data_IF_154151025622
#
_entry.id   IF_154151025622
#
_cell.length_a   1.000
_cell.length_b   1.000
_cell.length_c   1.000
_cell.angle_alpha   90.00
_cell.angle_beta   90.00
_cell.angle_gamma   90.00
#
_symmetry.space_group_name_H-M   'P 1'
#
loop_
_entity.id
_entity.type
_entity.pdbx_description
1 polymer ?
#
# COMPACT_ATOMS: atom_id res chain seq x y z
N UNK A 1 4.50 -41.04 -35.46
CA UNK A 1 4.10 -40.10 -34.67
C UNK A 1 3.87 -39.21 -36.17
N UNK A 2 2.23 -39.00 -35.86
CA UNK A 2 1.32 -38.16 -37.02
C UNK A 2 1.82 -37.11 -36.99
N UNK A 3 2.21 -36.71 -38.07
CA UNK A 3 2.82 -35.10 -38.38
C UNK A 3 1.66 -34.30 -38.78
N UNK A 4 0.34 -34.57 -38.61
CA UNK A 4 -0.43 -33.50 -38.64
C UNK A 4 -1.09 -33.23 -38.07
N UNK A 5 -0.79 -34.03 -36.40
CA UNK A 5 -0.89 -34.22 -35.35
C UNK A 5 0.10 -32.85 -34.28
N UNK A 6 1.22 -33.32 -34.69
CA UNK A 6 2.38 -32.76 -34.48
C UNK A 6 2.43 -30.97 -34.80
N UNK A 7 1.89 -30.62 -36.42
CA UNK A 7 1.42 -29.34 -36.39
C UNK A 7 0.57 -28.54 -35.56
N UNK A 8 -0.41 -29.25 -35.71
CA UNK A 8 -1.94 -28.75 -34.89
C UNK A 8 -1.26 -28.59 -33.62
N UNK A 9 -0.76 -29.54 -32.76
CA UNK A 9 -0.08 -29.38 -31.41
C UNK A 9 0.95 -27.64 -31.56
N UNK A 10 1.46 -27.65 -32.46
CA UNK A 10 2.53 -26.50 -32.33
C UNK A 10 1.34 -25.11 -32.76
N UNK A 11 0.56 -25.37 -33.77
CA UNK A 11 -0.42 -24.11 -33.56
C UNK A 11 -0.99 -23.80 -32.15
N UNK A 12 -1.96 -24.81 -31.37
CA UNK A 12 -2.20 -24.52 -30.07
C UNK A 12 -1.75 -24.38 -29.27
N UNK A 13 -0.45 -24.51 -28.77
CA UNK A 13 0.88 -23.84 -28.24
C UNK A 13 1.35 -22.69 -28.54
N UNK A 14 1.73 -22.46 -29.66
CA UNK A 14 1.83 -20.97 -29.90
C UNK A 14 0.47 -19.94 -29.67
N UNK A 15 -0.99 -20.48 -30.05
CA UNK A 15 -1.99 -19.41 -29.38
C UNK A 15 -2.45 -19.57 -28.15
N UNK A 16 -2.14 -20.36 -27.82
CA UNK A 16 -1.96 -20.37 -25.96
C UNK A 16 -0.94 -19.69 -25.12
N UNK A 17 0.40 -19.60 -25.93
CA UNK A 17 1.60 -18.71 -25.41
C UNK A 17 1.60 -17.26 -25.42
N UNK A 18 0.92 -16.96 -26.71
CA UNK A 18 0.46 -15.58 -26.92
C UNK A 18 -0.78 -14.93 -26.46
N UNK A 19 -1.74 -15.87 -25.70
CA UNK A 19 -3.32 -15.10 -25.05
C UNK A 19 -2.47 -15.45 -23.74
N UNK A 20 -1.74 -16.23 -23.12
CA UNK A 20 -1.26 -16.33 -21.76
C UNK A 20 -0.03 -14.73 -21.57
N UNK A 21 0.61 -14.36 -23.11
CA UNK A 21 1.26 -12.73 -23.17
C UNK A 21 0.25 -12.10 -22.81
N UNK A 22 -0.60 -12.00 -23.95
CA UNK A 22 -1.77 -10.63 -23.49
C UNK A 22 -2.50 -10.83 -22.35
N UNK A 23 -2.80 -11.56 -21.70
CA UNK A 23 -2.99 -12.32 -20.24
C UNK A 23 -2.21 -11.02 -19.13
N UNK A 24 -0.89 -11.31 -19.42
CA UNK A 24 0.48 -10.99 -18.52
C UNK A 24 0.32 -9.59 -18.70
N UNK A 25 0.19 -8.66 -19.71
CA UNK A 25 -0.02 -7.63 -20.00
C UNK A 25 -0.77 -7.16 -19.37
N UNK A 26 -2.01 -7.14 -19.78
CA UNK A 26 -2.94 -6.57 -18.79
C UNK A 26 -2.89 -6.61 -17.44
N UNK A 27 -2.67 -7.57 -17.25
CA UNK A 27 -2.59 -7.64 -15.30
C UNK A 27 -1.54 -6.80 -15.39
N UNK A 28 -0.31 -6.79 -15.59
CA UNK A 28 0.73 -5.82 -15.14
C UNK A 28 0.38 -4.55 -15.23
N UNK A 29 -0.52 -3.64 -16.44
CA UNK A 29 -1.08 -2.52 -16.19
C UNK A 29 -2.19 -2.03 -15.05
N UNK A 30 -3.00 -3.12 -14.99
CA UNK A 30 -4.05 -3.10 -13.77
C UNK A 30 -2.94 -3.12 -12.38
N UNK A 31 -2.30 -3.81 -12.17
CA UNK A 31 -1.64 -3.58 -11.19
C UNK A 31 -0.62 -2.52 -10.89
N UNK A 32 -0.12 -1.62 -12.42
CA UNK A 32 0.51 -0.68 -12.45
C UNK A 32 -0.26 0.79 -11.64
N UNK A 33 -1.83 0.64 -12.48
CA UNK A 33 -2.91 1.53 -12.07
C UNK A 33 -3.08 1.57 -10.48
N UNK A 34 -3.07 0.36 -10.13
CA UNK A 34 -3.52 0.44 -8.25
C UNK A 34 -2.27 0.80 -7.89
N UNK A 35 -0.92 0.63 -8.44
CA UNK A 35 0.28 1.05 -7.48
C UNK A 35 0.39 2.73 -7.50
N UNK A 36 -0.06 3.33 -8.74
CA UNK A 36 -0.55 4.74 -9.07
C UNK A 36 -1.33 5.42 -7.85
N UNK A 37 -2.52 4.96 -7.83
CA UNK A 37 -3.45 4.87 -6.46
C UNK A 37 -2.57 4.64 -5.28
N UNK A 38 -2.16 3.78 -4.69
CA UNK A 38 -1.52 3.61 -3.95
C UNK A 38 -0.35 4.70 -3.37
N UNK A 39 0.17 5.57 -4.47
CA UNK A 39 1.10 6.52 -4.27
C UNK A 39 0.15 7.74 -4.04
N UNK A 40 -0.86 7.80 -4.61
CA UNK A 40 -1.59 9.34 -4.47
C UNK A 40 -2.69 8.91 -3.05
N UNK A 41 -2.60 8.01 -2.71
CA UNK A 41 -3.18 8.31 -1.20
C UNK A 41 -2.08 8.26 -0.16
N UNK A 42 -0.85 7.73 -0.32
CA UNK A 42 0.31 7.88 0.26
C UNK A 42 0.63 9.35 0.44
N UNK A 43 0.73 10.24 -0.64
CA UNK A 43 0.93 11.52 -0.63
C UNK A 43 -0.16 12.05 -0.08
N UNK A 44 -1.62 11.93 -0.51
CA UNK A 44 -2.62 12.55 0.05
C UNK A 44 -2.58 12.72 1.71
N UNK A 45 -2.32 11.62 2.63
CA UNK A 45 -1.94 11.47 3.96
C UNK A 45 -0.89 12.44 4.70
N UNK A 46 0.33 11.98 3.77
CA UNK A 46 1.33 12.76 4.02
C UNK A 46 0.95 14.44 4.22
N UNK A 47 0.19 15.01 3.20
CA UNK A 47 -0.32 16.50 3.01
C UNK A 47 -1.33 17.10 4.00
N UNK A 48 -1.69 16.01 4.95
CA UNK A 48 -2.49 16.16 5.93
C UNK A 48 -1.69 16.21 7.50
N UNK A 49 -0.49 15.30 7.35
CA UNK A 49 0.15 14.82 8.70
C UNK A 49 0.55 16.18 9.48
N UNK A 50 0.98 17.49 8.74
CA UNK A 50 1.07 19.02 9.48
C UNK A 50 -0.24 19.30 10.26
N UNK A 51 -1.17 19.18 9.67
CA UNK A 51 -2.81 19.96 10.30
C UNK A 51 -3.43 18.52 11.45
N UNK A 52 -3.00 17.30 11.25
CA UNK A 52 -3.29 16.31 12.19
C UNK A 52 -2.31 16.20 13.52
N UNK A 53 -1.26 16.61 13.64
CA UNK A 53 -0.36 17.01 14.44
C UNK A 53 -0.49 18.25 15.17
N UNK A 54 -0.95 19.11 14.56
CA UNK A 54 -1.54 20.33 15.32
C UNK A 54 -2.57 20.13 16.00
N UNK A 55 -3.68 19.13 15.40
CA UNK A 55 -4.69 19.02 16.10
C UNK A 55 -4.53 18.21 17.66
N UNK A 56 -4.09 17.13 17.07
CA UNK A 56 -3.71 16.51 18.09
C UNK A 56 -2.86 17.03 19.22
N UNK A 57 -2.08 18.25 19.28
CA UNK A 57 -1.59 18.97 20.07
C UNK A 57 -2.17 19.96 20.80
N UNK A 58 -3.12 20.66 20.14
CA UNK A 58 -4.82 21.17 20.45
C UNK A 58 -5.24 20.67 21.64
N UNK A 59 -5.72 19.57 21.01
CA UNK A 59 -6.69 18.65 21.89
C UNK A 59 -5.56 18.29 23.24
N UNK A 60 -4.56 18.12 23.39
CA UNK A 60 -3.86 17.70 24.28
C UNK A 60 -3.80 18.83 25.50
N UNK A 61 -3.65 19.63 24.76
CA UNK A 61 -3.48 20.93 25.38
C UNK A 61 -4.94 21.88 26.30
N UNK A 62 -5.91 21.32 25.79
CA UNK A 62 -7.46 21.50 25.75
C UNK A 62 -7.85 20.14 27.36
N UNK A 63 -7.09 19.55 26.96
CA UNK A 63 -7.49 18.78 28.14
C UNK A 63 -7.01 18.37 29.76
N UNK A 64 -5.54 19.37 29.32
CA UNK A 64 -4.93 19.56 30.60
C UNK A 64 -5.52 21.14 31.33
N UNK A 65 -5.91 22.03 30.21
CA UNK A 65 -6.64 22.96 31.19
C UNK A 65 -7.93 22.60 31.80
N UNK A 66 -8.57 21.48 30.79
CA UNK A 66 -10.23 20.88 31.66
C UNK A 66 -9.43 20.70 32.90
N UNK A 67 -8.30 19.93 33.19
CA UNK A 67 -7.67 19.07 34.15
C UNK A 67 -6.81 19.91 35.54
N UNK A 68 -7.19 21.34 34.93
CA UNK A 68 -6.45 21.94 36.24
C UNK A 68 -4.70 22.03 36.34
N UNK A 69 -4.38 21.16 35.51
CA UNK A 69 -3.17 20.61 35.93
C UNK A 69 -2.10 22.12 35.48
N UNK A 70 -1.14 22.05 36.11
CA UNK A 70 0.03 22.80 35.76
C UNK A 70 0.76 22.18 35.07
N UNK A 71 1.07 22.77 33.89
CA UNK A 71 1.99 21.59 32.49
C UNK A 71 3.28 22.76 32.18
N UNK A 72 3.99 21.97 32.73
CA UNK A 72 5.78 22.32 32.18
C UNK A 72 4.77 21.86 30.77
N UNK A 73 4.95 23.49 30.20
CA UNK A 73 5.00 23.60 28.44
C UNK A 73 6.33 22.70 27.97
N UNK A 74 7.29 22.87 28.57
CA UNK A 74 8.39 22.18 27.92
C UNK A 74 8.40 20.55 27.69
N UNK A 75 8.46 20.35 28.70
CA UNK A 75 8.40 18.43 29.21
C UNK A 75 6.39 18.11 28.67
N UNK A 76 5.16 18.68 28.15
CA UNK A 76 4.27 18.55 27.02
C UNK A 76 5.06 18.38 25.76
N UNK A 77 5.89 19.55 25.05
CA UNK A 77 6.18 19.68 23.96
C UNK A 77 6.78 18.44 23.42
N UNK A 78 8.20 17.73 24.64
CA UNK A 78 9.31 17.04 24.75
C UNK A 78 8.11 15.58 24.84
N UNK A 79 7.06 15.09 25.14
CA UNK A 79 6.70 14.22 25.04
C UNK A 79 5.29 13.91 23.75
N UNK A 80 5.09 15.32 23.33
CA UNK A 80 4.14 15.67 22.02
C UNK A 80 5.19 15.16 21.14
N UNK A 81 5.96 15.61 20.57
CA UNK A 81 7.74 15.36 19.80
C UNK A 81 7.67 13.84 19.82
N UNK A 82 8.01 13.14 21.09
CA UNK A 82 7.74 11.75 21.07
C UNK A 82 6.87 10.63 21.01
N UNK A 83 5.32 11.49 21.10
CA UNK A 83 4.31 10.68 20.57
C UNK A 83 4.47 10.96 19.05
N UNK A 84 4.91 11.65 18.26
CA UNK A 84 4.50 12.17 17.06
C UNK A 84 5.55 11.46 16.17
N UNK A 85 6.79 10.99 17.06
CA UNK A 85 8.11 10.55 16.31
C UNK A 85 7.75 8.78 16.23
N UNK A 86 6.78 8.56 17.53
CA UNK A 86 6.40 6.87 17.73
C UNK A 86 5.15 6.99 16.79
N UNK A 87 4.46 7.73 16.07
CA UNK A 87 3.30 7.35 15.28
C UNK A 87 4.08 6.59 13.70
N UNK A 88 3.58 5.28 14.03
CA UNK A 88 4.07 4.52 13.44
C UNK A 88 3.95 5.09 11.61
N UNK A 89 2.76 5.77 11.69
CA UNK A 89 1.96 6.29 10.23
C UNK A 89 3.48 6.82 9.49
N UNK A 90 4.34 7.42 10.05
CA UNK A 90 5.48 8.17 8.87
C UNK A 90 6.17 7.19 8.37
N UNK A 91 6.60 5.86 9.20
CA UNK A 91 7.33 4.85 8.92
C UNK A 91 6.52 4.17 7.86
N UNK A 92 5.53 3.85 8.56
CA UNK A 92 4.02 2.96 7.13
C UNK A 92 4.31 3.86 5.78
N UNK A 93 3.82 4.81 6.02
CA UNK A 93 3.86 5.96 4.50
C UNK A 93 5.62 5.19 3.86
N UNK A 94 6.60 5.68 4.83
CA UNK A 94 7.37 5.47 3.58
C UNK A 94 7.88 4.25 3.31
N UNK A 95 7.40 3.09 3.81
CA UNK A 95 7.26 1.42 3.74
C UNK A 95 6.61 1.55 2.35
N UNK A 96 5.06 2.11 2.39
CA UNK A 96 4.36 1.35 1.18
C UNK A 96 5.24 2.49 -0.06
N UNK A 97 6.18 3.18 0.11
CA UNK A 97 6.84 3.74 -1.04
C UNK A 97 7.91 2.93 -1.77
N UNK A 98 8.43 2.24 -0.36
CA UNK A 98 9.50 1.35 -0.59
C UNK A 98 9.20 -0.06 -1.38
N UNK A 99 7.85 -0.37 -0.56
CA UNK A 99 6.86 -1.48 -1.57
C UNK A 99 6.57 -1.16 -2.93
N UNK A 100 6.18 -0.03 -3.32
CA UNK A 100 5.32 0.36 -4.89
C UNK A 100 6.74 0.16 -5.33
N UNK A 101 7.81 0.75 -5.07
CA UNK A 101 8.88 0.93 -6.09
C UNK A 101 9.76 -1.02 -6.37
N UNK A 102 9.59 -1.35 -5.61
CA UNK A 102 9.40 -3.28 -5.27
C UNK A 102 9.14 -3.43 -6.13
N UNK A 103 7.53 -3.47 -5.84
CA UNK A 103 6.40 -4.25 -7.29
C UNK A 103 6.78 -4.09 -8.41
N UNK A 104 6.88 -2.19 -8.74
CA UNK A 104 7.41 -1.77 -9.89
C UNK A 104 7.94 -2.58 -10.45
N UNK A 105 9.71 -2.86 -9.72
CA UNK A 105 10.57 -3.95 -10.31
C UNK A 105 10.27 -5.30 -10.65
N UNK A 106 9.53 -5.78 -9.65
CA UNK A 106 9.19 -7.19 -9.94
C UNK A 106 8.37 -7.22 -11.44
N UNK A 107 7.47 -6.77 -11.12
CA UNK A 107 6.21 -6.55 -12.65
C UNK A 107 7.88 -6.31 -13.75
N UNK A 108 8.16 -4.96 -14.09
CA UNK A 108 9.58 -5.11 -15.11
C UNK A 108 10.08 -5.99 -15.58
N UNK A 109 10.96 -6.59 -14.57
CA UNK A 109 11.60 -8.08 -14.66
C UNK A 109 11.12 -9.39 -15.26
N UNK A 110 9.80 -9.29 -14.68
CA UNK A 110 9.02 -10.13 -15.53
C UNK A 110 9.41 -11.54 -15.19
N UNK A 111 9.45 -12.83 -15.91
CA UNK A 111 9.15 -13.80 -15.51
C UNK A 111 8.08 -14.91 -14.48
N UNK A 112 8.52 -15.97 -13.65
CA UNK A 112 7.78 -16.61 -12.85
C UNK A 112 8.02 -15.43 -11.44
N UNK A 113 7.22 -14.26 -11.61
CA UNK A 113 7.03 -13.51 -10.26
C UNK A 113 5.83 -13.62 -9.60
N UNK A 114 4.64 -14.69 -9.53
CA UNK A 114 3.55 -14.32 -8.96
C UNK A 114 3.61 -14.73 -7.18
N UNK A 115 4.70 -15.28 -6.82
CA UNK A 115 5.16 -15.73 -5.05
C UNK A 115 5.54 -14.18 -4.96
N UNK A 116 6.59 -13.45 -5.08
CA UNK A 116 6.62 -12.41 -5.05
C UNK A 116 5.99 -11.64 -4.85
N UNK A 117 5.06 -11.14 -6.00
CA UNK A 117 3.46 -10.11 -5.48
C UNK A 117 2.78 -10.62 -4.83
N UNK A 118 2.88 -11.87 -4.68
CA UNK A 118 2.22 -12.32 -2.99
C UNK A 118 2.55 -12.18 -1.78
N UNK A 119 3.87 -12.07 -1.83
CA UNK A 119 4.78 -11.36 -1.04
C UNK A 119 4.30 -9.90 -0.99
N UNK A 120 4.71 -9.23 -1.49
CA UNK A 120 4.76 -7.99 -1.49
C UNK A 120 3.16 -7.24 -1.69
N UNK A 121 1.77 -8.21 -1.71
CA UNK A 121 0.37 -7.76 -0.96
C UNK A 121 0.45 -8.24 0.21
N UNK A 122 1.17 -8.84 0.80
CA UNK A 122 1.28 -9.27 2.60
C UNK A 122 2.31 -8.10 2.80
N UNK A 123 2.94 -7.69 2.59
CA UNK A 123 4.01 -6.41 3.04
C UNK A 123 2.60 -4.86 2.90
N UNK A 124 2.35 -4.52 1.76
CA UNK A 124 1.10 -3.68 1.92
C UNK A 124 -0.22 -3.53 2.75
N UNK A 125 -0.38 -4.93 2.88
CA UNK A 125 -1.70 -5.09 3.97
C UNK A 125 -1.35 -4.86 5.52
N UNK A 126 0.20 -5.33 5.93
CA UNK A 126 0.30 -5.06 7.13
C UNK A 126 0.50 -3.53 7.34
N UNK A 127 0.94 -2.53 6.49
CA UNK A 127 1.32 -1.64 6.62
C UNK A 127 -0.24 -0.48 6.53
N UNK A 128 -0.99 -1.00 5.76
CA UNK A 128 -2.53 -0.33 5.34
C UNK A 128 -3.19 -0.63 6.46
N UNK A 129 -2.71 -1.99 7.37
CA UNK A 129 -3.60 -2.33 8.72
C UNK A 129 -2.86 -1.27 9.92
N UNK A 130 -1.40 -1.26 9.93
CA UNK A 130 -1.16 -0.08 10.62
C UNK A 130 -1.79 1.10 10.66
N UNK A 131 -1.79 1.79 9.55
CA UNK A 131 -2.55 3.03 9.36
C UNK A 131 -3.60 3.15 9.91
N UNK A 132 -4.56 1.91 9.04
CA UNK A 132 -5.88 1.75 9.33
C UNK A 132 -6.52 2.11 11.17
N UNK A 133 -5.73 1.14 12.05
CA UNK A 133 -5.94 0.41 13.27
C UNK A 133 -5.75 1.24 14.04
N UNK A 134 -4.26 2.31 13.86
CA UNK A 134 -3.11 3.07 14.88
C UNK A 134 -3.57 4.80 14.53
N UNK A 135 -4.31 5.42 13.55
CA UNK A 135 -5.02 6.47 13.20
C UNK A 135 -5.75 7.28 13.91
N UNK A 136 -5.48 8.30 14.45
CA UNK A 136 -5.73 9.48 15.27
C UNK A 136 -7.16 10.43 14.65
N UNK A 137 -6.94 10.18 13.07
CA UNK A 137 -7.74 10.97 12.38
C UNK A 137 -8.44 10.19 11.09
N UNK A 138 -9.79 10.70 11.26
CA UNK A 138 -10.69 10.16 10.71
C UNK A 138 -9.98 9.86 8.60
N UNK A 139 -9.69 10.99 8.36
CA UNK A 139 -9.00 10.59 6.77
C UNK A 139 -8.02 9.77 6.46
N UNK A 140 -7.02 10.01 7.89
CA UNK A 140 -5.49 8.48 8.07
C UNK A 140 -7.43 7.46 7.29
N UNK A 141 -7.72 7.05 8.53
CA UNK A 141 -8.61 6.03 8.77
C UNK A 141 -9.37 5.81 7.39
N UNK A 142 -10.03 6.13 6.36
CA UNK A 142 -10.73 6.62 5.19
C UNK A 142 -9.35 6.16 4.33
N UNK A 143 -8.35 6.77 4.41
CA UNK A 143 -7.54 6.74 3.29
C UNK A 143 -6.37 5.07 3.51
N UNK A 144 -6.44 4.92 4.61
CA UNK A 144 -6.30 3.09 5.14
C UNK A 144 -7.38 2.43 4.71
N UNK A 145 -8.26 2.55 4.60
CA UNK A 145 -9.55 1.71 3.84
C UNK A 145 -9.22 1.57 3.02
N UNK A 146 -9.29 2.44 2.14
CA UNK A 146 -8.92 2.85 0.51
C UNK A 146 -7.75 2.11 -0.36
N UNK A 147 -6.64 2.10 0.75
CA UNK A 147 -5.62 1.36 0.73
C UNK A 147 -5.53 -0.23 0.38
N UNK A 148 -6.56 -0.81 1.64
CA UNK A 148 -6.82 -2.07 1.69
C UNK A 148 -7.81 -2.69 0.40
N UNK A 149 -8.93 -1.76 -0.16
CA UNK A 149 -9.55 -1.88 -1.46
C UNK A 149 -8.47 -2.43 -2.68
N UNK A 150 -7.36 -1.38 -2.86
CA UNK A 150 -6.80 -1.35 -3.83
C UNK A 150 -5.46 -2.45 -3.44
N UNK A 151 -5.66 -2.88 -2.19
CA UNK A 151 -4.48 -4.28 -2.53
C UNK A 151 -5.27 -5.36 -2.06
N UNK A 152 -6.41 -5.00 -1.85
CA UNK A 152 -7.30 -6.46 -2.19
C UNK A 152 -7.55 -6.66 -3.97
N UNK A 153 -7.90 -6.07 -4.91
CA UNK A 153 -8.49 -5.87 -5.57
C UNK A 153 -6.40 -6.28 -6.75
N UNK A 154 -5.67 -5.70 -6.18
CA UNK A 154 -4.38 -6.20 -6.98
C UNK A 154 -3.94 -8.06 -6.15
N UNK A 155 -4.38 -8.23 -4.94
CA UNK A 155 -4.28 -9.64 -4.41
C UNK A 155 -5.04 -10.44 -5.31
N UNK A 156 -6.48 -10.16 -5.88
CA UNK A 156 -6.74 -11.17 -6.26
C UNK A 156 -6.60 -11.09 -7.84
N UNK A 157 -6.42 -10.21 -8.22
CA UNK A 157 -5.72 -10.01 -10.21
C UNK A 157 -4.43 -11.34 -9.71
N UNK A 158 -3.34 -11.48 -9.18
CA UNK A 158 -2.82 -12.08 -8.77
C UNK A 158 -2.49 -13.56 -8.35
N UNK A 159 -3.90 -13.45 -7.51
CA UNK A 159 -3.92 -15.09 -7.86
C UNK A 159 -4.82 -15.42 -8.55
N UNK A 160 -5.37 -14.99 -9.59
CA UNK A 160 -6.15 -15.64 -11.05
C UNK A 160 -5.23 -15.73 -11.70
N UNK A 161 -3.89 -15.59 -11.72
CA UNK A 161 -3.29 -15.94 -12.22
C UNK A 161 -2.93 -17.86 -12.52
N UNK A 162 -3.25 -18.46 -13.49
CA UNK A 162 -3.04 -19.70 -13.81
C UNK A 162 -2.17 -20.12 -14.64
#
# INVERSE_FOLDING_TARGET
>A
INKALLAAFDEALAEFIESRGREGDNMKALIEQRLDAITAEVVKVRARMPEILEWQRERLFSKFEDAKIELDASRVEQELILLAQKSDVAEELDRLDSHVKETTNILKKGGAVGRRLDFMMQEFNRESNTLASKSISTDITASGVELKVLIEQMREQIQNIE
#
